data_IF_293861714557
#
_entry.id   IF_293861714557
#
_cell.length_a   1.000
_cell.length_b   1.000
_cell.length_c   1.000
_cell.angle_alpha   90.00
_cell.angle_beta   90.00
_cell.angle_gamma   90.00
#
_symmetry.space_group_name_H-M   'P 1'
#
loop_
_entity.id
_entity.type
_entity.pdbx_description
1 polymer ?
#
# COMPACT_ATOMS: atom_id res chain seq x y z
N UNK A 1 41.60 9.06 -22.90
CA UNK A 1 40.35 10.68 -23.18
C UNK A 1 39.55 10.40 -21.37
N UNK A 2 40.58 11.13 -20.47
CA UNK A 2 39.83 11.42 -19.78
C UNK A 2 38.80 12.07 -18.95
N UNK A 3 37.46 11.83 -18.50
CA UNK A 3 36.52 12.21 -18.41
C UNK A 3 36.99 13.44 -17.78
N UNK A 4 36.78 14.79 -17.42
CA UNK A 4 36.84 15.70 -16.72
C UNK A 4 36.07 15.15 -15.46
N UNK A 5 36.59 15.68 -14.30
CA UNK A 5 36.45 15.19 -12.86
C UNK A 5 34.77 15.71 -12.31
N UNK A 6 34.26 16.37 -13.26
CA UNK A 6 32.78 17.16 -13.06
C UNK A 6 31.64 16.30 -13.40
N UNK A 7 32.44 15.50 -14.81
CA UNK A 7 31.29 14.88 -15.82
C UNK A 7 31.27 13.42 -15.02
N UNK A 8 32.24 12.73 -14.69
CA UNK A 8 31.97 11.71 -13.85
C UNK A 8 31.51 11.72 -12.62
N UNK A 9 31.29 12.67 -12.13
CA UNK A 9 30.55 13.12 -10.91
C UNK A 9 28.49 12.91 -11.03
N UNK A 10 28.94 14.03 -12.26
CA UNK A 10 27.33 14.20 -12.57
C UNK A 10 26.77 12.89 -12.97
N UNK A 11 27.66 12.12 -13.71
CA UNK A 11 27.19 10.45 -14.23
C UNK A 11 26.63 9.59 -13.62
N UNK A 12 27.92 9.94 -12.32
CA UNK A 12 27.30 9.09 -11.15
C UNK A 12 25.95 8.98 -10.19
N UNK A 13 25.73 10.43 -9.88
CA UNK A 13 24.94 10.98 -9.19
C UNK A 13 23.50 10.51 -10.39
N UNK A 14 23.47 11.16 -11.60
CA UNK A 14 22.31 10.44 -12.31
C UNK A 14 22.28 9.04 -12.17
N UNK A 15 22.90 8.66 -12.30
CA UNK A 15 22.89 6.80 -12.38
C UNK A 15 22.09 6.25 -10.96
N UNK A 16 22.31 6.70 -9.76
CA UNK A 16 21.82 6.46 -8.68
C UNK A 16 20.62 7.22 -8.48
N UNK A 17 20.59 8.54 -8.93
CA UNK A 17 18.82 8.94 -8.97
C UNK A 17 18.13 7.79 -9.99
N UNK A 18 18.47 7.82 -11.09
CA UNK A 18 18.25 6.59 -11.72
C UNK A 18 17.43 4.91 -10.98
N UNK A 19 17.83 4.77 -10.54
CA UNK A 19 18.00 3.36 -9.82
C UNK A 19 16.98 3.59 -8.42
N UNK A 20 17.26 4.40 -8.26
CA UNK A 20 15.84 4.79 -6.48
C UNK A 20 14.39 5.25 -7.29
N UNK A 21 14.74 6.28 -8.37
CA UNK A 21 13.02 6.30 -9.57
C UNK A 21 12.69 4.82 -9.77
N UNK A 22 13.65 3.96 -10.46
CA UNK A 22 13.38 2.85 -11.02
C UNK A 22 12.71 2.13 -10.16
N UNK A 23 13.56 1.37 -8.79
CA UNK A 23 12.79 1.27 -7.49
C UNK A 23 11.45 1.62 -6.73
N UNK A 24 11.10 2.35 -6.75
CA UNK A 24 10.17 3.27 -6.38
C UNK A 24 9.01 3.11 -7.16
N UNK A 25 9.34 2.96 -8.74
CA UNK A 25 8.70 2.48 -9.75
C UNK A 25 7.66 0.96 -9.60
N UNK A 26 8.90 0.22 -9.44
CA UNK A 26 8.35 -0.59 -9.28
C UNK A 26 7.74 -1.61 -8.39
N UNK A 27 8.41 -0.77 -7.30
CA UNK A 27 7.55 -1.14 -5.80
C UNK A 27 6.21 -0.90 -6.10
N UNK A 28 5.92 0.35 -5.70
CA UNK A 28 4.71 1.22 -6.09
C UNK A 28 3.97 0.40 -7.39
N UNK A 29 4.53 0.22 -8.41
CA UNK A 29 3.75 -0.40 -9.70
C UNK A 29 2.90 -2.08 -9.35
N UNK A 30 4.17 -3.12 -8.59
CA UNK A 30 3.83 -4.45 -7.85
C UNK A 30 2.58 -4.44 -6.75
N UNK A 31 2.66 -3.68 -5.56
CA UNK A 31 1.92 -3.31 -4.89
C UNK A 31 0.32 -3.35 -5.15
N UNK A 32 0.26 -2.38 -6.23
CA UNK A 32 -0.89 -1.45 -7.18
C UNK A 32 -1.19 -3.02 -7.41
N UNK A 33 -0.37 -3.21 -8.34
CA UNK A 33 -1.12 -4.85 -8.75
C UNK A 33 -1.47 -6.12 -7.76
N UNK A 34 -0.86 -6.34 -7.08
CA UNK A 34 -1.08 -7.43 -5.73
C UNK A 34 -2.65 -6.82 -5.55
N UNK A 35 -2.89 -5.60 -4.76
CA UNK A 35 -3.85 -5.06 -4.29
C UNK A 35 -5.34 -4.95 -5.23
N UNK A 36 -5.03 -4.74 -6.28
CA UNK A 36 -6.04 -5.19 -7.60
C UNK A 36 -6.43 -6.55 -7.84
N UNK A 37 -5.55 -7.06 -7.70
CA UNK A 37 -5.75 -8.88 -8.08
C UNK A 37 -6.41 -9.36 -6.55
N UNK A 38 -5.70 -8.92 -5.55
CA UNK A 38 -6.93 -9.21 -4.38
C UNK A 38 -8.51 -9.11 -4.61
N UNK A 39 -8.52 -8.01 -5.35
CA UNK A 39 -10.32 -7.29 -5.14
C UNK A 39 -10.46 -7.92 -6.31
N UNK A 40 -10.40 -8.15 -7.43
CA UNK A 40 -10.56 -8.78 -8.72
C UNK A 40 -11.08 -10.47 -8.49
N UNK A 41 -10.12 -10.76 -7.43
CA UNK A 41 -10.50 -12.49 -7.39
C UNK A 41 -11.15 -12.58 -6.29
N UNK A 42 -11.35 -11.40 -5.38
CA UNK A 42 -12.18 -11.84 -4.12
C UNK A 42 -13.78 -12.74 -4.13
N UNK A 43 -13.61 -13.19 -3.07
CA UNK A 43 -15.28 -13.88 -3.41
C UNK A 43 -16.37 -12.97 -2.28
N UNK A 44 -17.57 -12.75 -1.70
CA UNK A 44 -18.14 -12.38 -0.97
C UNK A 44 -18.55 -13.64 -0.25
N UNK A 45 -18.39 -13.02 1.53
CA UNK A 45 -19.23 -14.13 2.35
C UNK A 45 -19.94 -13.63 3.04
N UNK A 46 -20.80 -14.12 4.26
CA UNK A 46 -21.20 -13.22 5.21
C UNK A 46 -20.32 -13.25 6.65
N UNK A 47 -19.94 -12.04 7.22
CA UNK A 47 -19.24 -12.43 8.62
C UNK A 47 -19.59 -11.43 9.42
N UNK A 48 -19.08 -11.98 10.88
CA UNK A 48 -19.83 -11.01 11.79
C UNK A 48 -18.49 -10.11 12.17
N UNK A 49 -18.82 -9.19 12.38
CA UNK A 49 -17.97 -8.13 13.47
C UNK A 49 -17.78 -8.57 14.86
N UNK A 50 -15.91 -9.00 15.33
CA UNK A 50 -16.25 -9.16 17.10
C UNK A 50 -15.28 -7.92 17.41
N UNK A 51 -14.56 -7.53 16.71
CA UNK A 51 -13.99 -5.82 17.38
C UNK A 51 -13.81 -5.12 16.28
N UNK A 52 -13.58 -3.80 17.40
CA UNK A 52 -13.18 -2.79 15.67
C UNK A 52 -12.39 -1.23 17.36
N UNK A 53 -11.62 -0.84 16.81
CA UNK A 53 -10.96 -0.09 17.74
C UNK A 53 -9.78 0.87 16.46
N UNK A 54 -9.40 1.79 17.07
CA UNK A 54 -8.09 2.72 16.21
C UNK A 54 -6.66 2.42 17.34
N UNK A 55 -5.72 1.68 16.73
CA UNK A 55 -4.28 1.70 16.89
C UNK A 55 -3.58 2.83 17.16
N UNK A 56 -2.66 3.54 17.35
CA UNK A 56 -1.67 4.37 17.30
C UNK A 56 -0.48 3.66 17.12
N UNK A 57 0.20 3.92 16.24
CA UNK A 57 1.88 3.55 15.80
C UNK A 57 2.89 4.42 15.36
N UNK A 58 4.07 3.95 15.67
CA UNK A 58 4.85 5.08 15.31
C UNK A 58 5.16 4.94 13.76
N UNK A 59 4.88 6.55 13.39
CA UNK A 59 5.72 6.15 11.92
C UNK A 59 6.95 7.27 11.54
N UNK A 60 7.79 6.96 11.53
CA UNK A 60 9.27 7.93 11.79
C UNK A 60 9.37 8.86 13.01
N UNK A 61 8.87 10.08 12.65
CA UNK A 61 8.80 10.85 14.03
C UNK A 61 7.53 11.71 14.18
N UNK A 62 6.84 10.70 13.64
CA UNK A 62 5.43 10.99 13.61
C UNK A 62 4.75 10.12 13.96
N UNK A 63 2.96 10.33 15.11
CA UNK A 63 2.27 9.39 14.98
C UNK A 63 1.10 8.65 13.98
N UNK A 64 0.61 7.48 13.63
CA UNK A 64 0.04 7.23 12.70
C UNK A 64 -1.26 6.36 13.56
N UNK A 65 -2.33 6.28 12.48
CA UNK A 65 -3.56 5.92 13.57
C UNK A 65 -3.83 4.69 12.52
N UNK A 66 -4.07 3.37 12.77
CA UNK A 66 -4.61 2.20 11.96
C UNK A 66 -6.04 1.79 12.97
N UNK A 67 -6.86 1.88 11.30
CA UNK A 67 -8.50 1.60 12.01
C UNK A 67 -7.88 -0.27 12.44
N UNK A 68 -8.70 -0.94 13.44
CA UNK A 68 -8.18 -2.38 13.27
C UNK A 68 -10.13 -2.79 13.54
N UNK A 69 -10.21 -3.88 12.87
CA UNK A 69 -11.05 -4.84 12.98
C UNK A 69 -11.11 -6.40 13.10
N UNK A 70 -11.61 -6.80 13.94
CA UNK A 70 -11.51 -8.23 14.09
C UNK A 70 -13.32 -8.83 13.91
N UNK A 71 -13.40 -9.53 12.84
CA UNK A 71 -14.53 -10.41 12.25
C UNK A 71 -14.26 -11.85 11.89
N UNK A 72 -15.29 -12.34 12.21
CA UNK A 72 -15.13 -13.56 11.85
C UNK A 72 -16.45 -14.25 10.35
N UNK A 73 -15.98 -15.37 9.76
CA UNK A 73 -16.56 -15.62 8.34
C UNK A 73 -16.52 -17.00 7.84
N UNK A 74 -17.49 -17.33 7.27
CA UNK A 74 -17.59 -18.67 6.86
C UNK A 74 -17.03 -18.89 4.97
N UNK A 75 -16.18 -19.69 5.17
CA UNK A 75 -16.11 -20.58 3.77
C UNK A 75 -16.69 -21.42 3.28
N UNK A 76 -16.82 -22.19 2.51
CA UNK A 76 -16.99 -23.16 1.90
C UNK A 76 -16.89 -24.58 2.85
N UNK A 77 -15.72 -24.88 3.60
CA UNK A 77 -15.11 -25.81 4.24
C UNK A 77 -14.76 -25.55 5.82
N UNK A 78 -14.73 -24.20 6.26
CA UNK A 78 -14.40 -23.85 7.57
C UNK A 78 -14.92 -22.58 7.66
N UNK A 79 -14.93 -22.19 9.32
CA UNK A 79 -14.96 -20.91 9.67
C UNK A 79 -13.43 -20.00 9.99
N UNK A 80 -13.23 -18.75 9.49
CA UNK A 80 -12.25 -18.27 9.73
C UNK A 80 -12.24 -16.38 10.27
N UNK A 81 -10.96 -16.17 10.92
CA UNK A 81 -10.91 -14.79 11.44
C UNK A 81 -9.98 -13.78 10.46
N UNK A 82 -10.58 -13.08 10.28
CA UNK A 82 -9.89 -11.73 9.65
C UNK A 82 -9.84 -10.34 10.54
N UNK A 83 -8.85 -9.49 10.26
CA UNK A 83 -8.23 -8.06 10.76
C UNK A 83 -8.25 -7.50 9.77
N UNK A 84 -7.97 -7.31 8.85
CA UNK A 84 -7.80 -6.40 7.72
C UNK A 84 -9.18 -5.41 7.00
N UNK A 85 -9.18 -4.56 7.47
CA UNK A 85 -10.35 -3.39 6.76
C UNK A 85 -10.17 -3.52 5.28
N UNK A 86 -8.52 -3.61 4.64
CA UNK A 86 -8.29 -3.29 3.82
C UNK A 86 -7.82 -4.04 3.61
N UNK A 87 -7.54 -4.13 1.84
CA UNK A 87 -6.83 -5.27 1.17
C UNK A 87 -5.76 -4.73 1.07
N UNK A 88 -4.51 -5.75 1.38
CA UNK A 88 -3.20 -5.40 1.28
C UNK A 88 -2.14 -6.66 2.00
N UNK A 89 -0.92 -6.85 2.19
CA UNK A 89 0.07 -7.79 2.63
C UNK A 89 -0.31 -7.72 4.55
N UNK A 90 -0.91 -6.41 5.06
CA UNK A 90 -1.17 -6.46 6.78
C UNK A 90 -2.06 -5.68 6.89
N UNK A 91 -3.10 -5.17 8.36
CA UNK A 91 -4.00 -4.48 8.51
C UNK A 91 -3.05 -3.01 8.71
N UNK A 92 -1.45 -3.12 8.62
CA UNK A 92 -0.92 -1.73 8.55
C UNK A 92 -1.17 -1.29 6.89
N UNK A 93 -1.64 -1.38 6.18
CA UNK A 93 -1.68 -1.04 4.49
C UNK A 93 -2.42 0.23 4.48
N UNK A 94 -2.60 0.78 5.39
CA UNK A 94 -3.48 2.33 5.39
C UNK A 94 -3.15 3.15 6.99
N UNK A 95 -2.32 3.88 6.85
CA UNK A 95 -2.24 4.87 7.62
C UNK A 95 -2.96 5.97 7.65
N UNK A 96 -3.37 6.54 9.14
CA UNK A 96 -4.15 7.69 9.09
C UNK A 96 -3.63 8.34 9.68
N UNK A 97 -3.64 9.90 9.48
CA UNK A 97 -2.66 11.01 10.39
C UNK A 97 -3.24 11.80 11.65
N UNK A 98 -5.03 11.43 11.98
CA UNK A 98 -5.63 11.52 13.13
C UNK A 98 -6.32 10.85 13.38
N UNK A 99 -6.66 10.56 14.51
CA UNK A 99 -7.34 9.34 15.34
C UNK A 99 -8.52 8.97 14.75
N UNK A 100 -9.36 10.53 14.59
CA UNK A 100 -10.57 10.97 14.39
C UNK A 100 -10.98 10.16 12.56
N UNK A 101 -9.83 10.46 11.92
CA UNK A 101 -10.05 10.31 10.86
C UNK A 101 -9.91 8.64 10.48
N UNK A 102 -9.10 7.98 11.58
CA UNK A 102 -9.60 6.44 11.77
C UNK A 102 -10.54 5.60 11.94
N UNK A 103 -11.27 6.70 12.90
CA UNK A 103 -12.27 6.23 13.36
C UNK A 103 -13.17 6.68 12.62
N UNK A 104 -13.62 7.48 11.14
CA UNK A 104 -14.41 7.94 10.29
C UNK A 104 -14.42 6.71 9.41
N UNK A 105 -13.26 5.92 9.56
CA UNK A 105 -12.90 4.25 8.57
C UNK A 105 -13.60 3.19 8.76
N UNK A 106 -14.27 3.27 10.15
CA UNK A 106 -15.14 2.57 10.85
C UNK A 106 -16.35 2.96 11.02
N UNK A 107 -16.59 3.63 10.44
CA UNK A 107 -18.12 4.13 10.75
C UNK A 107 -18.65 2.95 10.08
N UNK A 108 -19.80 2.40 10.94
CA UNK A 108 -20.70 1.64 10.04
C UNK A 108 -20.53 -0.05 10.42
N UNK A 109 -18.99 -0.23 11.09
CA UNK A 109 -18.69 -1.40 11.47
C UNK A 109 -19.02 -1.33 13.26
N UNK A 110 -19.49 -2.35 13.57
CA UNK A 110 -19.78 -2.66 14.77
C UNK A 110 -20.05 -4.00 15.21
N UNK A 111 -19.38 -3.87 16.81
CA UNK A 111 -19.41 -5.64 17.18
C UNK A 111 -20.73 -6.20 17.24
N UNK A 112 -20.63 -7.21 17.09
CA UNK A 112 -21.86 -8.58 16.60
C UNK A 112 -22.81 -7.91 15.42
N UNK A 113 -22.07 -7.11 14.65
CA UNK A 113 -23.03 -6.89 13.15
C UNK A 113 -22.83 -7.78 12.39
N UNK A 114 -23.59 -8.29 11.37
CA UNK A 114 -23.58 -8.46 10.13
C UNK A 114 -22.64 -8.03 9.15
N UNK A 115 -21.62 -8.18 8.38
CA UNK A 115 -20.69 -7.77 7.33
C UNK A 115 -20.66 -8.75 5.94
N UNK A 116 -20.37 -7.87 5.00
CA UNK A 116 -19.58 -8.69 3.86
C UNK A 116 -18.31 -8.75 3.94
N UNK A 117 -17.91 -10.27 3.86
CA UNK A 117 -16.43 -10.21 3.92
C UNK A 117 -16.36 -10.53 2.77
N UNK A 118 -15.03 -9.81 2.19
CA UNK A 118 -14.47 -10.28 0.83
C UNK A 118 -13.06 -11.09 0.71
N UNK A 119 -13.01 -12.21 0.47
CA UNK A 119 -11.79 -13.19 0.64
C UNK A 119 -11.02 -13.89 -0.63
N UNK A 120 -9.83 -14.30 -0.80
CA UNK A 120 -9.41 -15.03 -1.70
C UNK A 120 -9.68 -16.30 -1.64
N UNK A 121 -10.63 -17.14 -2.49
CA UNK A 121 -10.39 -18.22 -2.72
C UNK A 121 -9.54 -19.62 -2.78
N UNK A 122 -8.17 -18.64 -3.43
CA UNK A 122 -6.77 -19.49 -3.49
C UNK A 122 -6.09 -19.11 -2.22
N UNK A 123 -6.62 -18.28 -1.76
CA UNK A 123 -5.65 -17.80 0.06
C UNK A 123 -6.91 -17.67 0.75
N UNK A 124 -7.18 -18.33 1.70
CA UNK A 124 -8.85 -18.07 2.77
C UNK A 124 -8.31 -17.34 3.41
N UNK A 125 -6.93 -17.11 4.33
CA UNK A 125 -6.38 -16.26 4.91
C UNK A 125 -6.66 -14.34 5.17
N UNK A 126 -6.44 -14.62 3.45
CA UNK A 126 -6.27 -13.55 2.89
C UNK A 126 -7.83 -12.81 2.77
N UNK A 127 -8.52 -11.93 3.46
CA UNK A 127 -9.53 -11.46 3.89
C UNK A 127 -9.82 -9.72 4.21
N UNK A 128 -10.95 -9.42 4.01
CA UNK A 128 -10.71 -7.69 3.98
C UNK A 128 -12.25 -7.27 3.71
N UNK A 129 -12.83 -6.44 4.49
CA UNK A 129 -13.99 -5.90 4.69
C UNK A 129 -14.30 -4.59 3.31
N UNK A 130 -13.33 -4.20 3.06
CA UNK A 130 -13.45 -2.51 2.02
C UNK A 130 -12.73 -2.86 1.14
N UNK A 131 -13.61 -3.30 -0.42
CA UNK A 131 -13.08 -3.56 -1.68
C UNK A 131 -12.17 -2.58 -2.20
N UNK A 132 -12.14 -1.85 -1.49
CA UNK A 132 -11.42 -0.21 -2.22
C UNK A 132 -9.86 -0.59 -1.93
N UNK A 133 -9.07 -0.42 -3.34
CA UNK A 133 -7.66 -0.67 -3.43
C UNK A 133 -7.28 0.49 -3.15
N UNK A 134 -5.86 1.08 -2.17
CA UNK A 134 -5.99 2.33 -1.85
C UNK A 134 -4.50 3.09 -3.10
N UNK A 135 -5.58 3.71 -3.69
CA UNK A 135 -4.67 4.40 -4.57
C UNK A 135 -3.45 6.06 -4.30
N UNK A 136 -4.03 6.26 -3.26
CA UNK A 136 -3.08 7.53 -2.82
C UNK A 136 -1.49 7.03 -2.71
N UNK A 137 -0.97 6.24 -1.56
CA UNK A 137 0.11 5.96 -1.51
C UNK A 137 0.94 5.44 -2.88
N UNK A 138 0.95 4.31 -3.27
CA UNK A 138 1.19 3.43 -4.88
C UNK A 138 1.37 4.46 -5.76
N UNK A 139 -0.06 5.62 -5.81
CA UNK A 139 0.13 5.99 -7.12
C UNK A 139 1.42 7.77 -7.19
N UNK A 140 1.50 8.06 -5.77
CA UNK A 140 2.48 8.91 -5.39
C UNK A 140 3.73 7.99 -5.08
N UNK A 141 4.32 6.92 -4.87
CA UNK A 141 5.55 6.69 -5.50
C UNK A 141 5.68 6.48 -7.00
N UNK A 142 4.57 5.80 -7.54
CA UNK A 142 4.50 6.05 -9.13
C UNK A 142 5.24 7.34 -9.47
N UNK A 143 4.63 8.38 -8.99
CA UNK A 143 4.81 9.98 -9.60
C UNK A 143 6.18 9.84 -9.21
N UNK A 144 6.48 9.89 -7.91
CA UNK A 144 7.51 10.35 -7.81
C UNK A 144 8.62 9.54 -8.13
N UNK A 145 8.97 8.28 -8.54
CA UNK A 145 9.69 7.33 -9.26
C UNK A 145 9.80 8.23 -10.72
N UNK A 146 8.72 7.98 -12.01
CA UNK A 146 8.64 9.02 -12.68
C UNK A 146 9.46 10.43 -12.71
N UNK A 147 9.38 11.34 -11.67
CA UNK A 147 10.08 12.37 -11.63
C UNK A 147 11.25 12.31 -11.43
N UNK A 148 11.92 10.91 -10.23
CA UNK A 148 13.32 10.70 -10.54
C UNK A 148 13.94 10.34 -11.97
N UNK A 149 13.49 9.42 -12.13
CA UNK A 149 14.12 8.85 -13.20
C UNK A 149 13.91 10.01 -14.80
N UNK A 150 13.38 10.76 -15.02
CA UNK A 150 13.21 12.13 -15.64
C UNK A 150 14.35 13.35 -15.53
N UNK A 151 14.25 13.33 -13.97
CA UNK A 151 15.30 14.50 -13.55
C UNK A 151 16.65 13.66 -13.83
N UNK A 152 17.13 11.97 -13.36
CA UNK A 152 18.00 11.58 -14.23
C UNK A 152 18.44 11.34 -15.58
N UNK A 153 17.73 11.72 -16.59
CA UNK A 153 17.51 11.81 -18.25
C UNK A 153 17.95 13.00 -18.25
N UNK A 154 17.88 14.46 -17.24
CA UNK A 154 18.22 15.68 -17.66
C UNK A 154 19.20 15.83 -16.94
N UNK A 155 19.73 15.45 -15.87
CA UNK A 155 21.11 15.47 -15.50
C UNK A 155 22.03 14.79 -16.51
N UNK A 156 22.07 13.95 -16.90
CA UNK A 156 22.88 13.19 -17.93
C UNK A 156 22.93 13.95 -19.34
N UNK A 157 22.09 14.56 -19.71
CA UNK A 157 22.28 15.37 -20.86
C UNK A 157 23.13 16.89 -20.60
N UNK A 158 22.58 17.04 -19.66
CA UNK A 158 23.25 18.67 -18.92
C UNK A 158 24.35 17.84 -18.60
N UNK A 159 25.15 17.09 -18.25
CA UNK A 159 26.39 16.28 -18.14
C UNK A 159 27.37 16.83 -19.29
N UNK A 160 26.88 16.66 -20.67
CA UNK A 160 27.35 16.40 -21.59
C UNK A 160 28.20 14.70 -21.86
N UNK A 161 27.56 13.31 -21.44
CA UNK A 161 27.73 12.50 -21.37
C UNK A 161 27.06 11.77 -22.56
N UNK A 162 26.20 12.46 -23.21
CA UNK A 162 25.34 12.00 -24.42
C UNK A 162 24.72 13.09 -24.96
#
# INVERSE_FOLDING_TARGET
>A
MILAPKTAVFGIVSAVVAVIGIALLWGGARQYRHQRGAVTRATETSGTIESVGVERVANGTQSAYVPTVEYEYRTPTQWRHGERLYPGASRYTKLFHSESAAEAALAGYEPGASTIVYYDPEASDHSFLEPSPHRGPNLAHIAFGIVLVALSVVLLVASGVV
#
